data_IF_982919541679
#
_entry.id   IF_982919541679
#
_cell.length_a   1.000
_cell.length_b   1.000
_cell.length_c   1.000
_cell.angle_alpha   90.00
_cell.angle_beta   90.00
_cell.angle_gamma   90.00
#
_symmetry.space_group_name_H-M   'P 1'
#
loop_
_entity.id
_entity.type
_entity.pdbx_description
1 polymer ?
#
# COMPACT_ATOMS: atom_id res chain seq x y z
N UNK A 1 -20.79 12.29 -10.56
CA UNK A 1 -20.65 10.75 -10.87
C UNK A 1 -21.69 10.40 -9.81
N UNK A 2 -22.70 9.40 -10.14
CA UNK A 2 -23.48 9.02 -9.15
C UNK A 2 -23.09 7.82 -7.89
N UNK A 3 -23.33 7.84 -7.06
CA UNK A 3 -23.30 7.51 -5.72
C UNK A 3 -22.96 5.46 -6.44
N UNK A 4 -24.61 5.46 -7.53
CA UNK A 4 -24.49 4.26 -7.84
C UNK A 4 -23.48 3.51 -8.85
N UNK A 5 -22.44 4.07 -9.39
CA UNK A 5 -21.40 4.62 -10.44
C UNK A 5 -20.31 3.80 -9.73
N UNK A 6 -20.15 4.91 -8.53
CA UNK A 6 -18.54 4.59 -7.62
C UNK A 6 -19.07 3.34 -6.57
N UNK A 7 -19.95 2.69 -5.97
CA UNK A 7 -20.38 1.11 -5.96
C UNK A 7 -19.96 0.71 -6.60
N UNK A 8 -20.51 0.62 -8.42
CA UNK A 8 -19.89 -0.73 -9.01
C UNK A 8 -18.73 -0.69 -9.46
N UNK A 9 -18.28 0.66 -9.92
CA UNK A 9 -16.43 0.98 -9.85
C UNK A 9 -15.48 0.25 -8.86
N UNK A 10 -16.47 0.80 -7.46
CA UNK A 10 -15.21 -0.59 -6.40
C UNK A 10 -15.32 -1.51 -6.07
N UNK A 11 -16.77 -2.32 -6.56
CA UNK A 11 -17.29 -3.55 -6.60
C UNK A 11 -16.48 -4.25 -7.85
N UNK A 12 -16.27 -4.01 -8.72
CA UNK A 12 -15.22 -4.40 -9.67
C UNK A 12 -14.05 -4.23 -9.55
N UNK A 13 -13.60 -3.32 -8.97
CA UNK A 13 -11.85 -3.39 -8.04
C UNK A 13 -11.87 -4.15 -7.04
N UNK A 14 -12.83 -5.05 -6.54
CA UNK A 14 -12.67 -5.90 -5.28
C UNK A 14 -12.48 -7.17 -6.21
N UNK A 15 -13.24 -7.28 -7.12
CA UNK A 15 -13.42 -8.67 -7.91
C UNK A 15 -12.06 -8.99 -8.42
N UNK A 16 -11.71 -8.15 -9.28
CA UNK A 16 -10.24 -7.60 -9.81
C UNK A 16 -8.97 -8.36 -8.92
N UNK A 17 -9.48 -8.11 -7.84
CA UNK A 17 -7.88 -8.86 -6.51
C UNK A 17 -8.48 -10.06 -6.76
N UNK A 18 -8.95 -11.13 -6.88
CA UNK A 18 -9.15 -12.35 -7.20
C UNK A 18 -8.58 -12.62 -8.48
N UNK A 19 -8.94 -12.52 -9.83
CA UNK A 19 -9.43 -12.41 -10.91
C UNK A 19 -8.31 -12.22 -11.72
N UNK A 20 -7.26 -10.93 -10.81
CA UNK A 20 -6.14 -10.80 -11.44
C UNK A 20 -4.95 -11.37 -11.12
N UNK A 21 -3.72 -12.17 -11.25
CA UNK A 21 -2.60 -11.83 -10.38
C UNK A 21 -1.94 -11.10 -10.75
N UNK A 22 -1.15 -10.59 -9.49
CA UNK A 22 0.23 -10.12 -9.91
C UNK A 22 0.12 -8.79 -10.67
N UNK A 23 -1.10 -8.25 -9.60
CA UNK A 23 -1.75 -6.44 -9.75
C UNK A 23 -0.41 -5.83 -9.68
N UNK A 24 0.19 -4.83 -10.59
CA UNK A 24 1.45 -3.92 -10.40
C UNK A 24 0.98 -2.82 -9.00
N UNK A 25 2.38 -2.68 -8.05
CA UNK A 25 2.25 -2.20 -7.02
C UNK A 25 1.76 -0.64 -7.69
N UNK A 26 3.02 0.22 -8.85
CA UNK A 26 2.50 1.01 -9.63
C UNK A 26 0.89 1.69 -10.23
N UNK A 27 0.17 0.49 -9.94
CA UNK A 27 -1.23 0.96 -10.60
C UNK A 27 -1.97 1.99 -9.35
N UNK A 28 -1.65 3.32 -9.13
CA UNK A 28 -1.88 3.77 -8.09
C UNK A 28 -3.34 4.22 -8.16
N UNK A 29 -3.77 4.50 -9.18
CA UNK A 29 -5.34 4.83 -9.82
C UNK A 29 -6.41 3.51 -9.57
N UNK A 30 -6.09 2.33 -9.30
CA UNK A 30 -6.19 1.34 -8.84
C UNK A 30 -6.34 0.96 -7.56
N UNK A 31 -5.49 1.27 -7.09
CA UNK A 31 -5.34 1.32 -5.18
C UNK A 31 -6.33 2.10 -4.59
N UNK A 32 -6.04 3.40 -5.22
CA UNK A 32 -6.81 4.47 -4.88
C UNK A 32 -8.02 4.35 -4.44
N UNK A 33 -8.50 3.41 -5.31
CA UNK A 33 -10.63 3.46 -4.91
C UNK A 33 -10.96 2.54 -3.82
N UNK A 34 -10.13 2.01 -2.96
CA UNK A 34 -10.10 1.80 -2.21
C UNK A 34 -10.12 2.59 -0.62
N UNK A 35 -9.76 3.53 -0.88
CA UNK A 35 -10.08 4.53 0.27
C UNK A 35 -10.73 6.12 -0.27
N UNK A 36 -11.15 5.70 -1.37
CA UNK A 36 -12.07 6.89 -2.05
C UNK A 36 -13.04 6.63 -2.56
N UNK A 37 -13.61 5.43 -2.87
CA UNK A 37 -14.51 5.48 -3.19
C UNK A 37 -15.70 4.73 -2.46
N UNK A 38 -15.27 4.64 -0.56
CA UNK A 38 -16.28 3.70 -0.29
C UNK A 38 -16.89 5.39 0.53
N UNK A 39 -18.61 5.29 0.55
CA UNK A 39 -19.27 6.05 1.16
C UNK A 39 -19.36 6.06 2.33
N UNK A 40 -19.54 4.56 2.93
CA UNK A 40 -20.60 4.57 4.39
C UNK A 40 -19.53 2.82 4.81
N UNK A 41 -19.87 2.45 6.05
CA UNK A 41 -18.97 1.10 6.49
C UNK A 41 -19.98 0.49 5.75
N UNK A 42 -21.19 0.34 5.82
CA UNK A 42 -22.14 -0.49 4.84
C UNK A 42 -22.09 -0.90 3.80
N UNK A 43 -21.41 0.40 2.88
CA UNK A 43 -20.70 -0.12 1.57
C UNK A 43 -19.67 -0.73 1.46
N UNK A 44 -18.52 -0.54 2.25
CA UNK A 44 -17.26 -1.81 2.44
C UNK A 44 -17.79 -2.90 2.46
N UNK A 45 -18.58 -2.99 4.20
CA UNK A 45 -19.07 -4.65 4.62
C UNK A 45 -19.81 -4.87 3.45
N UNK A 46 -20.37 -4.63 2.56
CA UNK A 46 -21.23 -5.38 1.03
C UNK A 46 -20.51 -5.36 0.16
N UNK A 47 -19.75 -4.36 -0.29
CA UNK A 47 -19.36 -4.37 -1.50
C UNK A 47 -18.08 -5.50 -1.35
N UNK A 48 -17.22 -5.26 -0.21
CA UNK A 48 -15.93 -6.46 -0.03
C UNK A 48 -16.61 -7.74 1.04
N UNK A 49 -17.35 -8.61 0.26
CA UNK A 49 -17.54 -9.94 1.04
C UNK A 49 -16.68 -10.92 1.52
N UNK A 50 -17.31 -11.31 2.58
CA UNK A 50 -16.38 -12.49 3.18
C UNK A 50 -15.82 -13.39 1.75
N UNK A 51 -16.64 -13.80 1.47
CA UNK A 51 -16.52 -14.55 0.40
C UNK A 51 -14.75 -13.97 -0.79
N UNK A 52 -15.02 -12.44 -1.21
CA UNK A 52 -13.85 -12.07 -1.79
C UNK A 52 -13.01 -12.05 -1.27
N UNK A 53 -13.23 -12.01 0.00
CA UNK A 53 -11.48 -11.77 0.74
C UNK A 53 -10.81 -12.97 1.33
N UNK A 54 -11.83 -14.49 1.16
CA UNK A 54 -11.24 -15.66 1.36
C UNK A 54 -10.42 -15.79 0.15
N UNK A 55 -11.11 -15.41 -1.24
CA UNK A 55 -10.81 -15.98 -2.33
C UNK A 55 -9.56 -15.18 -3.12
N UNK A 56 -9.06 -13.97 -2.49
CA UNK A 56 -8.38 -13.24 -2.20
C UNK A 56 -7.08 -13.76 -1.67
N UNK A 57 -7.00 -14.55 -0.71
CA UNK A 57 -6.26 -14.51 0.58
C UNK A 57 -6.01 -15.85 -0.45
N UNK A 58 -6.67 -16.61 -1.04
CA UNK A 58 -6.42 -17.56 -1.11
C UNK A 58 -5.99 -18.12 -2.50
N UNK A 59 -6.44 -17.42 -3.35
CA UNK A 59 -6.00 -17.31 -4.90
C UNK A 59 -5.31 -16.38 -5.41
N UNK A 60 -4.90 -15.96 -4.76
CA UNK A 60 -4.03 -14.32 -5.11
C UNK A 60 -3.54 -13.21 -3.86
N UNK A 61 -2.65 -13.90 -3.29
CA UNK A 61 -2.14 -13.13 -2.20
C UNK A 61 -1.35 -12.41 -2.09
N UNK A 62 -0.75 -12.19 -3.11
CA UNK A 62 0.32 -10.66 -3.70
C UNK A 62 -0.67 -9.76 -3.65
N UNK A 63 -1.61 -9.79 -4.05
CA UNK A 63 -2.84 -8.70 -4.57
C UNK A 63 -2.83 -8.39 -2.85
N UNK A 64 -3.19 -9.30 -1.78
CA UNK A 64 -3.61 -8.49 -0.61
C UNK A 64 -2.36 -7.99 0.21
N UNK A 65 -1.56 -8.99 -0.05
CA UNK A 65 -0.02 -8.36 0.71
C UNK A 65 -0.17 -6.54 0.15
N UNK A 66 -0.22 -6.23 -1.26
CA UNK A 66 0.15 -4.82 -1.92
C UNK A 66 -1.23 -3.88 -1.48
N UNK A 67 -2.23 -4.48 -1.28
CA UNK A 67 -3.54 -3.91 -0.80
C UNK A 67 -3.10 -3.21 0.83
N UNK A 68 -2.70 -4.22 1.76
CA UNK A 68 -2.43 -3.57 2.69
C UNK A 68 -1.48 -2.71 3.25
N UNK A 69 -0.69 -3.33 2.12
CA UNK A 69 0.83 -2.29 2.28
C UNK A 69 0.53 -0.70 1.38
N UNK A 70 -0.35 -0.86 0.55
CA UNK A 70 -0.79 0.20 -0.22
C UNK A 70 -1.84 1.53 1.25
N UNK A 71 -2.68 0.36 1.64
CA UNK A 71 -4.14 0.96 2.70
C UNK A 71 -3.12 1.73 3.65
N UNK A 72 -2.31 0.46 4.65
CA UNK A 72 -0.92 1.15 5.63
C UNK A 72 -0.17 2.49 5.00
N UNK A 73 -0.05 2.46 3.89
CA UNK A 73 1.31 3.45 3.59
C UNK A 73 0.56 4.81 3.64
N UNK A 74 -1.15 4.70 2.87
CA UNK A 74 -2.00 5.66 2.82
C UNK A 74 -2.11 6.28 4.05
N UNK A 75 -2.77 5.54 4.87
CA UNK A 75 -3.17 5.74 6.34
C UNK A 75 -1.78 6.38 7.71
N UNK A 76 -0.49 6.16 7.32
CA UNK A 76 0.53 6.60 7.59
C UNK A 76 1.21 7.72 6.95
N UNK A 77 0.39 8.58 5.72
CA UNK A 77 0.76 9.57 4.81
C UNK A 77 -0.20 10.45 5.29
N UNK A 78 -1.23 10.00 5.58
CA UNK A 78 -2.46 11.05 6.19
C UNK A 78 -2.26 11.28 7.47
N UNK A 79 -1.97 10.35 8.24
CA UNK A 79 -1.27 10.67 9.45
C UNK A 79 -0.10 11.42 10.06
N UNK A 80 0.76 11.40 8.93
CA UNK A 80 2.17 12.47 9.42
C UNK A 80 1.66 14.00 9.13
N UNK A 81 0.29 13.88 7.96
CA UNK A 81 0.24 15.02 7.60
C UNK A 81 0.09 16.41 8.94
N UNK A 82 0.86 17.77 7.98
CA UNK A 82 0.45 19.07 9.12
C UNK A 82 -1.09 19.09 9.14
N UNK A 83 -2.32 18.68 8.15
CA UNK A 83 -3.43 18.93 8.29
C UNK A 83 -4.45 17.75 9.32
N UNK A 84 -3.55 16.91 9.41
CA UNK A 84 -4.23 15.80 10.00
C UNK A 84 -5.13 16.08 11.38
N UNK A 85 -6.23 15.77 11.18
CA UNK A 85 -7.43 16.15 12.38
C UNK A 85 -8.17 17.76 12.19
N UNK A 86 -7.80 18.21 11.47
CA UNK A 86 -8.54 19.54 10.98
C UNK A 86 -9.72 19.40 9.77
N UNK A 87 -10.41 20.37 9.93
CA UNK A 87 -11.58 20.52 9.04
C UNK A 87 -11.26 19.81 7.62
N UNK A 88 -10.04 20.10 7.02
CA UNK A 88 -9.62 20.55 5.60
C UNK A 88 -9.20 19.32 5.49
N UNK A 89 -8.49 18.08 6.68
CA UNK A 89 -8.05 16.54 6.43
C UNK A 89 -9.08 15.76 5.50
N UNK A 90 -8.72 14.92 4.67
CA UNK A 90 -9.48 13.77 3.99
C UNK A 90 -9.72 12.30 5.45
N UNK A 91 -10.48 12.89 6.28
CA UNK A 91 -11.20 12.01 7.72
C UNK A 91 -11.78 10.76 6.47
N UNK A 92 -12.18 11.17 5.80
CA UNK A 92 -13.19 9.95 4.95
C UNK A 92 -11.90 9.22 4.45
N UNK A 93 -11.19 9.14 3.57
CA UNK A 93 -10.07 8.40 3.42
C UNK A 93 -9.43 7.61 4.76
N UNK A 94 -8.88 8.49 5.83
CA UNK A 94 -8.54 8.01 6.91
C UNK A 94 -9.69 6.64 7.24
N UNK A 95 -10.80 6.95 7.65
CA UNK A 95 -12.00 6.11 7.72
C UNK A 95 -11.96 4.77 7.22
N UNK A 96 -11.97 5.05 5.74
CA UNK A 96 -11.58 4.05 4.43
C UNK A 96 -11.08 3.20 4.49
N UNK A 97 -9.31 3.73 4.62
CA UNK A 97 -8.55 2.50 4.90
C UNK A 97 -8.44 1.87 6.77
N UNK A 98 -9.27 2.21 7.24
CA UNK A 98 -9.40 1.77 8.28
C UNK A 98 -10.66 0.63 8.72
N UNK A 99 -11.62 0.92 7.62
CA UNK A 99 -12.74 0.28 7.11
C UNK A 99 -12.44 -0.87 6.44
N UNK A 100 -10.93 -1.20 5.78
CA UNK A 100 -10.89 -2.25 4.75
C UNK A 100 -10.16 -2.76 5.29
N UNK A 101 -9.35 -2.45 6.19
CA UNK A 101 -8.23 -3.17 7.10
C UNK A 101 -8.87 -3.95 8.35
N UNK A 102 -9.73 -3.14 8.93
CA UNK A 102 -10.89 -3.91 10.20
C UNK A 102 -11.17 -5.27 8.94
N UNK A 103 -12.18 -4.84 7.80
CA UNK A 103 -12.70 -5.87 7.14
C UNK A 103 -11.63 -7.20 6.70
N UNK A 104 -10.82 -6.71 6.61
CA UNK A 104 -9.64 -7.66 6.00
C UNK A 104 -9.09 -8.86 6.96
N UNK A 105 -8.25 -8.28 7.83
CA UNK A 105 -7.82 -8.75 8.82
C UNK A 105 -8.87 -10.32 9.63
N UNK A 106 -9.57 -9.86 9.99
CA UNK A 106 -10.33 -11.41 10.69
C UNK A 106 -10.55 -12.35 9.51
N UNK A 107 -10.12 -12.26 8.54
CA UNK A 107 -10.13 -13.67 7.48
C UNK A 107 -8.88 -13.81 7.09
N UNK A 108 -7.77 -13.28 7.70
CA UNK A 108 -6.63 -13.41 7.78
C UNK A 108 -5.99 -14.03 8.49
N UNK A 109 -6.40 -14.46 9.61
CA UNK A 109 -6.40 -14.63 10.92
C UNK A 109 -7.05 -16.00 11.39
N UNK A 110 -8.32 -16.30 10.18
CA UNK A 110 -9.11 -17.38 10.70
C UNK A 110 -8.40 -18.66 10.13
N UNK A 111 -7.44 -18.85 9.23
CA UNK A 111 -6.80 -20.26 8.69
C UNK A 111 -5.64 -20.22 9.09
N UNK A 112 -5.63 -21.59 9.62
CA UNK A 112 -4.48 -22.34 10.09
C UNK A 112 -3.30 -22.28 9.07
N UNK A 113 -3.62 -22.60 7.58
CA UNK A 113 -2.65 -23.03 6.64
C UNK A 113 -2.21 -21.81 6.52
N UNK A 114 -2.66 -20.49 6.85
CA UNK A 114 -1.66 -18.78 6.29
C UNK A 114 -1.03 -18.64 7.67
N UNK A 115 -1.39 -18.84 8.81
CA UNK A 115 -0.26 -18.96 9.94
C UNK A 115 1.27 -18.49 9.67
N UNK A 116 1.91 -19.78 9.39
CA UNK A 116 3.06 -19.38 9.16
C UNK A 116 3.86 -18.35 7.96
N UNK A 117 2.62 -18.00 7.27
CA UNK A 117 2.75 -16.62 6.53
C UNK A 117 2.81 -15.63 6.85
N UNK A 118 1.71 -15.00 8.01
CA UNK A 118 1.00 -14.53 8.41
C UNK A 118 2.43 -13.82 9.67
N UNK A 119 2.44 -15.28 10.47
CA UNK A 119 3.83 -14.73 11.63
C UNK A 119 5.27 -14.36 10.75
N UNK A 120 5.32 -14.56 9.62
CA UNK A 120 6.63 -14.22 8.60
C UNK A 120 6.56 -12.57 8.17
N UNK A 121 4.87 -12.11 7.90
CA UNK A 121 4.77 -10.96 7.33
C UNK A 121 4.57 -9.99 8.22
N UNK A 122 3.99 -10.31 8.91
CA UNK A 122 4.05 -9.02 10.18
C UNK A 122 4.79 -8.85 11.25
N UNK A 123 5.50 -9.88 11.55
CA UNK A 123 5.90 -9.88 12.72
C UNK A 123 7.09 -10.49 12.51
N UNK A 124 8.07 -10.66 11.40
CA UNK A 124 9.30 -10.51 11.01
C UNK A 124 10.09 -9.33 10.70
N UNK A 125 10.60 -8.94 11.90
CA UNK A 125 11.43 -7.63 11.63
C UNK A 125 11.88 -7.39 10.13
N UNK A 126 11.53 -6.02 9.31
CA UNK A 126 11.99 -5.87 8.19
C UNK A 126 13.63 -5.71 7.95
N UNK A 127 13.97 -6.55 7.84
CA UNK A 127 15.45 -6.37 7.58
C UNK A 127 15.64 -5.66 6.34
N UNK A 128 15.71 -4.38 6.57
CA UNK A 128 16.41 -3.63 5.61
C UNK A 128 17.64 -3.53 5.03
N UNK A 129 17.82 -4.75 3.67
CA UNK A 129 18.37 -4.81 2.96
C UNK A 129 18.99 -3.48 2.13
N UNK A 130 19.28 -2.61 2.53
CA UNK A 130 19.67 -1.79 1.54
C UNK A 130 20.33 -2.36 0.45
N UNK A 131 19.71 -2.69 -0.78
CA UNK A 131 19.80 -2.92 -1.79
C UNK A 131 20.17 -1.46 -2.17
N UNK A 132 21.94 -1.30 -1.97
CA UNK A 132 22.84 0.02 -2.84
C UNK A 132 22.13 -0.48 -3.98
N UNK A 133 21.64 0.56 -5.07
CA UNK A 133 21.42 0.47 -6.22
C UNK A 133 22.66 0.58 -7.22
N UNK A 134 23.61 -0.24 -7.43
CA UNK A 134 24.52 -0.14 -8.26
C UNK A 134 23.55 0.72 -9.66
N UNK A 135 24.09 1.94 -9.24
CA UNK A 135 23.63 2.50 -10.72
C UNK A 135 25.01 1.95 -11.84
N UNK A 136 24.82 1.59 -12.92
CA UNK A 136 26.16 0.88 -14.03
C UNK A 136 25.83 2.50 -14.65
N UNK A 137 26.83 2.91 -14.86
CA UNK A 137 27.56 3.49 -15.97
C UNK A 137 27.53 3.38 -16.90
N UNK A 138 26.51 4.08 -17.74
CA UNK A 138 26.50 3.99 -19.26
C UNK A 138 27.91 4.18 -19.88
N UNK A 139 28.33 3.64 -20.36
CA UNK A 139 29.55 3.85 -21.26
C UNK A 139 28.97 3.90 -23.10
N UNK A 140 30.01 4.91 -23.60
CA UNK A 140 30.86 5.22 -25.01
C UNK A 140 30.72 6.68 -24.93
N UNK A 141 31.98 7.98 -24.68
CA UNK A 141 33.30 8.19 -25.68
C UNK A 141 32.95 9.45 -26.17
N UNK A 142 33.77 10.62 -26.20
CA UNK A 142 35.43 10.65 -26.32
C UNK A 142 35.02 12.22 -25.45
N UNK A 143 36.41 12.24 -24.76
CA UNK A 143 36.60 14.05 -23.75
C UNK A 143 37.65 14.92 -24.31
N UNK A 144 38.52 15.48 -24.13
CA UNK A 144 39.17 15.86 -22.74
C UNK A 144 38.93 16.93 -22.16
N UNK A 145 39.62 17.16 -20.82
CA UNK A 145 40.01 18.28 -20.26
C UNK A 145 39.73 19.18 -19.67
N UNK A 146 38.88 19.87 -18.11
CA UNK A 146 39.93 20.34 -17.62
C UNK A 146 39.57 20.10 -16.12
N UNK A 147 41.05 20.30 -15.06
CA UNK A 147 40.78 20.39 -13.35
C UNK A 147 40.02 21.43 -12.98
N UNK A 148 39.31 21.26 -11.74
CA UNK A 148 40.09 21.88 -10.42
C UNK A 148 38.97 21.55 -9.45
N UNK A 149 39.35 21.35 -8.14
CA UNK A 149 38.77 21.77 -7.01
C UNK A 149 37.68 21.66 -6.03
N UNK A 150 37.64 20.45 -5.31
CA UNK A 150 37.45 20.72 -3.54
C UNK A 150 35.81 20.59 -3.29
N UNK A 151 35.44 19.63 -3.06
CA UNK A 151 34.96 19.51 -1.26
C UNK A 151 33.04 19.97 -1.29
N UNK A 152 31.88 19.63 -0.69
CA UNK A 152 31.89 18.95 0.44
C UNK A 152 31.04 17.78 0.51
N UNK A 153 31.01 17.20 2.11
CA UNK A 153 30.10 16.46 2.61
C UNK A 153 28.98 17.41 3.38
N UNK A 154 27.55 17.16 2.92
CA UNK A 154 27.17 17.49 3.78
C UNK A 154 25.98 16.40 4.29
N UNK A 155 26.10 15.50 5.92
CA UNK A 155 25.47 14.62 6.73
C UNK A 155 24.10 15.36 6.71
N UNK A 156 22.90 14.18 6.56
CA UNK A 156 21.43 14.37 7.05
C UNK A 156 20.50 14.40 6.42
N UNK A 157 19.30 13.79 6.15
CA UNK A 157 18.61 13.39 7.29
C UNK A 157 17.70 12.32 6.41
N UNK A 158 18.34 11.01 7.35
CA UNK A 158 17.69 9.71 6.83
C UNK A 158 16.61 9.72 8.31
N UNK A 159 14.92 9.81 7.62
CA UNK A 159 13.63 9.62 8.58
C UNK A 159 13.62 8.57 8.39
N UNK A 160 13.12 7.79 9.86
CA UNK A 160 13.63 5.97 10.17
C UNK A 160 11.88 5.84 9.60
N UNK A 161 11.35 4.87 8.89
CA UNK A 161 10.00 4.43 9.45
C UNK A 161 10.26 2.94 9.80
N UNK A 162 10.64 3.13 11.64
CA UNK A 162 9.74 2.12 12.24
C UNK A 162 8.93 1.73 12.29
N UNK A 163 7.98 -0.12 11.43
CA UNK A 163 7.44 -0.80 11.83
C UNK A 163 7.73 -1.09 13.45
N UNK A 164 7.00 -0.65 14.07
CA UNK A 164 6.86 -1.19 15.79
C UNK A 164 5.50 -2.08 15.80
N UNK A 165 5.42 -2.97 15.54
CA UNK A 165 4.24 -3.93 16.61
C UNK A 165 5.45 -4.84 17.17
#
# INVERSE_FOLDING_TARGET
MGAADSKLAFKKGVFRLFEERNIPYSANDYWEQFWVLPESVEDVFQLVSSQDIRRVRDEARENLECLIEKVLAQLFQLSESSEFLTSLAPAGQVLNCVRILTRIFPFIFESEDFKDWEEHYFWTPLMHTEKATQQQPESDEIGPECAHSKSKEVVGSNEHISLIV
#
